data_IF_222307795237
#
_entry.id   IF_222307795237
#
_cell.length_a   1.000
_cell.length_b   1.000
_cell.length_c   1.000
_cell.angle_alpha   90.00
_cell.angle_beta   90.00
_cell.angle_gamma   90.00
#
_symmetry.space_group_name_H-M   'P 1'
#
loop_
_entity.id
_entity.type
_entity.pdbx_description
1 polymer ?
#
# COMPACT_ATOMS: atom_id res chain seq x y z
N UNK A 1 -35.32 6.32 6.39
CA UNK A 1 -34.19 5.79 6.29
C UNK A 1 -33.46 6.29 4.96
N UNK A 2 -31.95 7.11 5.45
CA UNK A 2 -31.40 7.91 4.48
C UNK A 2 -30.81 6.82 3.36
N UNK A 3 -31.09 6.48 2.40
CA UNK A 3 -30.32 6.09 1.34
C UNK A 3 -28.79 6.23 1.68
N UNK A 4 -28.17 4.75 1.99
CA UNK A 4 -26.60 5.07 1.98
C UNK A 4 -26.05 5.26 0.99
N UNK A 5 -25.11 6.09 0.73
CA UNK A 5 -24.37 6.53 -0.89
C UNK A 5 -23.11 5.61 -0.80
N UNK A 6 -23.03 4.34 -1.69
CA UNK A 6 -22.26 3.21 -1.94
C UNK A 6 -20.84 4.28 -1.72
N UNK A 7 -19.89 4.04 -1.60
CA UNK A 7 -18.62 4.84 -1.32
C UNK A 7 -17.91 4.49 -2.80
N UNK A 8 -17.39 6.05 -3.08
CA UNK A 8 -16.73 5.79 -4.75
C UNK A 8 -16.08 4.57 -5.55
N UNK A 9 -15.21 4.28 -4.88
CA UNK A 9 -14.88 2.94 -4.81
C UNK A 9 -15.73 1.82 -4.82
N UNK A 10 -16.46 1.35 -4.47
CA UNK A 10 -17.43 0.65 -4.10
C UNK A 10 -18.73 0.49 -5.49
N UNK A 11 -18.98 1.74 -5.57
CA UNK A 11 -19.61 2.10 -6.45
C UNK A 11 -18.89 1.55 -8.07
N UNK A 12 -17.40 2.39 -8.55
CA UNK A 12 -16.71 2.04 -8.99
C UNK A 12 -16.46 0.01 -9.67
N UNK A 13 -16.22 -0.01 -8.57
CA UNK A 13 -16.02 -1.92 -8.83
C UNK A 13 -17.25 -2.00 -9.70
N UNK A 14 -18.65 -2.00 -9.02
CA UNK A 14 -19.39 -2.92 -9.37
C UNK A 14 -20.32 -2.26 -10.26
N UNK A 15 -19.94 -1.01 -11.44
CA UNK A 15 -20.18 -0.53 -12.37
C UNK A 15 -19.56 -1.14 -13.77
N UNK A 16 -18.11 -1.07 -13.29
CA UNK A 16 -17.23 -1.32 -14.56
C UNK A 16 -16.33 -2.78 -14.41
N UNK A 17 -16.57 -3.52 -13.49
CA UNK A 17 -15.82 -4.53 -13.07
C UNK A 17 -16.10 -5.79 -12.48
N UNK A 18 -15.68 -6.41 -11.08
CA UNK A 18 -16.82 -7.31 -10.23
C UNK A 18 -16.89 -6.63 -9.11
N UNK A 19 -17.55 -6.84 -8.18
CA UNK A 19 -17.47 -6.36 -6.95
C UNK A 19 -16.48 -6.41 -5.95
N UNK A 20 -16.33 -5.98 -5.02
CA UNK A 20 -15.45 -5.89 -4.34
C UNK A 20 -16.45 -6.91 -3.08
N UNK A 21 -15.31 -7.31 -2.05
CA UNK A 21 -15.90 -8.63 -1.20
C UNK A 21 -16.31 -7.20 -0.12
N UNK A 22 -17.79 -8.65 0.24
CA UNK A 22 -18.54 -7.88 1.44
C UNK A 22 -17.60 -7.27 2.46
N UNK A 23 -16.65 -7.87 2.94
CA UNK A 23 -15.99 -7.14 3.68
C UNK A 23 -15.55 -5.77 3.41
N UNK A 24 -14.64 -5.55 2.58
CA UNK A 24 -14.14 -4.56 1.49
C UNK A 24 -15.12 -3.44 1.47
N UNK A 25 -16.49 -3.90 1.36
CA UNK A 25 -17.67 -2.94 1.11
C UNK A 25 -18.10 -2.39 2.29
N UNK A 26 -18.30 -3.40 3.04
CA UNK A 26 -18.46 -2.56 4.26
C UNK A 26 -17.76 -1.75 5.13
N UNK A 27 -16.65 -1.64 4.84
CA UNK A 27 -15.60 -0.68 5.50
C UNK A 27 -15.47 -0.26 4.58
N UNK A 28 -15.29 0.07 3.36
CA UNK A 28 -15.39 1.44 2.32
C UNK A 28 -16.43 1.73 2.58
N UNK A 29 -18.01 1.40 2.61
CA UNK A 29 -18.89 2.07 2.84
C UNK A 29 -19.46 2.89 4.91
N UNK A 30 -18.23 3.02 5.23
CA UNK A 30 -17.97 3.50 6.59
C UNK A 30 -19.05 2.70 7.46
N UNK A 31 -19.60 1.55 7.42
CA UNK A 31 -20.47 1.16 8.56
C UNK A 31 -19.84 1.34 9.85
N UNK A 32 -20.98 1.47 11.10
CA UNK A 32 -20.91 2.28 12.25
C UNK A 32 -19.85 1.24 13.12
N UNK A 33 -19.80 -0.21 12.48
CA UNK A 33 -19.18 -0.72 13.43
C UNK A 33 -17.61 -0.21 13.39
N UNK A 34 -17.78 -0.02 12.42
CA UNK A 34 -15.91 0.62 11.66
C UNK A 34 -15.13 2.07 12.60
N UNK A 35 -16.28 2.54 13.24
CA UNK A 35 -16.22 3.64 13.40
C UNK A 35 -15.71 3.72 14.82
N UNK A 36 -14.48 3.19 15.93
CA UNK A 36 -14.06 3.33 17.02
C UNK A 36 -12.48 3.99 17.16
N UNK A 37 -12.38 4.30 18.26
CA UNK A 37 -10.72 4.55 18.42
C UNK A 37 -10.00 3.61 18.36
N UNK A 38 -10.16 2.62 18.32
CA UNK A 38 -9.04 1.74 18.24
C UNK A 38 -8.95 1.30 17.12
N UNK A 39 -9.94 0.92 16.57
CA UNK A 39 -10.42 0.69 14.48
C UNK A 39 -10.25 1.65 13.71
N UNK A 40 -9.96 3.13 14.04
CA UNK A 40 -10.00 4.03 13.70
C UNK A 40 -11.32 4.47 12.69
N UNK A 41 -11.82 4.49 11.52
CA UNK A 41 -12.74 4.91 10.28
C UNK A 41 -12.71 3.15 9.35
N UNK A 42 -13.64 3.05 8.96
CA UNK A 42 -13.60 2.30 7.26
C UNK A 42 -12.85 2.76 6.66
N UNK A 43 -12.06 3.79 6.13
CA UNK A 43 -10.88 3.96 4.89
C UNK A 43 -9.65 3.36 5.95
N UNK A 44 -9.99 3.40 6.91
CA UNK A 44 -8.46 2.76 8.25
C UNK A 44 -8.29 1.46 8.11
N UNK A 45 -9.49 1.08 8.02
CA UNK A 45 -9.84 -0.49 8.03
C UNK A 45 -9.65 -1.18 6.61
N UNK A 46 -9.87 -0.72 5.56
CA UNK A 46 -10.03 -1.12 4.61
C UNK A 46 -8.74 -1.70 3.61
N UNK A 47 -7.84 0.18 4.54
CA UNK A 47 -6.47 -0.48 3.95
C UNK A 47 -5.83 -1.32 4.92
N UNK A 48 -6.52 -1.42 6.45
CA UNK A 48 -5.34 -2.79 7.46
C UNK A 48 -6.20 -4.22 6.01
N UNK A 49 -6.80 -4.17 5.85
CA UNK A 49 -7.67 -5.68 5.25
C UNK A 49 -6.51 -5.92 3.86
N UNK A 50 -6.26 -4.46 3.47
CA UNK A 50 -5.24 -4.68 1.54
C UNK A 50 -4.14 -4.60 2.51
N UNK A 51 -3.59 -4.52 3.22
CA UNK A 51 -2.46 -4.78 4.05
C UNK A 51 -2.02 -6.40 3.93
N UNK A 52 -2.72 -7.63 4.54
CA UNK A 52 -2.75 -8.49 4.52
C UNK A 52 -2.43 -8.94 2.96
N UNK A 53 -3.01 -8.48 1.85
CA UNK A 53 -2.68 -8.76 0.93
C UNK A 53 -1.45 -8.15 -0.23
N UNK A 54 -0.78 -7.05 0.27
CA UNK A 54 0.31 -6.49 0.46
C UNK A 54 0.99 -6.76 0.67
N UNK A 55 1.83 -7.12 1.67
CA UNK A 55 2.62 -7.78 2.19
C UNK A 55 3.16 -9.29 2.03
N UNK A 56 2.07 -10.04 1.52
CA UNK A 56 2.43 -11.20 1.11
C UNK A 56 2.70 -11.28 -0.44
N UNK A 57 4.28 -12.27 -0.29
CA UNK A 57 5.21 -13.12 -1.61
C UNK A 57 3.67 -13.00 -2.36
N UNK A 58 4.03 -13.25 -3.55
CA UNK A 58 2.74 -13.54 -4.37
C UNK A 58 3.25 -14.81 -4.96
N UNK A 59 2.38 -15.75 -5.12
CA UNK A 59 1.85 -17.17 -5.87
C UNK A 59 1.79 -17.03 -7.10
N UNK A 60 2.76 -17.04 -8.46
CA UNK A 60 2.59 -16.66 -9.83
C UNK A 60 0.97 -17.29 -10.01
N UNK A 61 0.72 -18.92 -9.30
CA UNK A 61 -0.40 -19.51 -10.14
C UNK A 61 -1.64 -19.33 -8.93
N UNK A 62 -1.15 -19.07 -7.95
CA UNK A 62 -1.89 -18.90 -6.11
C UNK A 62 -3.03 -18.15 -6.99
N UNK A 63 -4.68 -18.41 -6.38
CA UNK A 63 -5.50 -17.22 -6.68
C UNK A 63 -5.96 -16.46 -5.12
N UNK A 64 -5.45 -16.54 -4.30
CA UNK A 64 -5.70 -15.93 -3.01
C UNK A 64 -6.20 -14.43 -3.07
N UNK A 65 -5.40 -13.70 -3.84
CA UNK A 65 -5.57 -12.75 -4.39
C UNK A 65 -7.29 -12.10 -4.92
N UNK A 66 -7.31 -12.87 -5.80
CA UNK A 66 -8.96 -12.30 -6.21
C UNK A 66 -10.11 -12.98 -4.86
N UNK A 67 -9.60 -13.08 -4.04
CA UNK A 67 -10.74 -13.11 -2.52
C UNK A 67 -10.71 -11.12 -2.68
N UNK A 68 -10.37 -10.51 -3.22
CA UNK A 68 -10.54 -9.08 -3.19
C UNK A 68 -12.10 -8.74 -3.39
N UNK A 69 -12.23 -9.48 -4.51
CA UNK A 69 -13.83 -9.37 -4.69
C UNK A 69 -14.77 -10.68 -4.11
N UNK A 70 -15.77 -10.48 -4.48
CA UNK A 70 -17.18 -10.83 -3.86
C UNK A 70 -17.27 -12.70 -4.09
N UNK A 71 -17.47 -12.76 -5.46
CA UNK A 71 -17.56 -13.88 -6.36
C UNK A 71 -16.60 -13.93 -7.73
N UNK A 72 -15.43 -13.86 -6.96
CA UNK A 72 -14.59 -14.09 -8.87
C UNK A 72 -14.69 -15.41 -9.09
N UNK A 73 -14.95 -15.72 -9.90
CA UNK A 73 -14.59 -17.77 -10.62
C UNK A 73 -13.12 -17.88 -11.41
N UNK A 74 -12.99 -18.30 -9.82
CA UNK A 74 -11.23 -18.96 -10.59
C UNK A 74 -11.18 -20.11 -11.60
N UNK A 75 -12.46 -21.04 -11.59
CA UNK A 75 -12.19 -22.15 -12.67
C UNK A 75 -12.13 -21.79 -13.93
N UNK A 76 -12.55 -20.79 -14.13
CA UNK A 76 -12.35 -20.33 -15.86
C UNK A 76 -10.84 -19.93 -16.16
N UNK A 77 -10.06 -19.25 -14.81
CA UNK A 77 -8.56 -18.79 -14.44
C UNK A 77 -7.91 -20.41 -14.63
N UNK A 78 -8.10 -21.48 -13.39
CA UNK A 78 -6.98 -22.46 -13.57
C UNK A 78 -7.07 -23.27 -15.13
N UNK A 79 -8.59 -23.27 -15.39
CA UNK A 79 -8.97 -24.20 -17.11
C UNK A 79 -7.93 -23.66 -17.79
N UNK A 80 -7.84 -22.50 -17.78
CA UNK A 80 -6.79 -21.85 -18.70
C UNK A 80 -5.25 -22.22 -18.57
N UNK A 81 -4.90 -21.87 -17.41
CA UNK A 81 -3.59 -22.17 -17.31
C UNK A 81 -3.18 -23.38 -17.22
N UNK A 82 -4.48 -24.80 -17.16
CA UNK A 82 -4.12 -26.36 -17.58
C UNK A 82 -4.13 -26.34 -18.81
N UNK A 83 -5.18 -25.83 -19.42
CA UNK A 83 -4.71 -26.16 -21.05
C UNK A 83 -3.49 -25.62 -22.10
N UNK A 84 -3.25 -24.04 -21.53
CA UNK A 84 -3.22 -23.12 -22.21
C UNK A 84 -1.42 -23.58 -22.99
N UNK A 85 -0.81 -24.78 -22.46
CA UNK A 85 0.35 -25.45 -23.31
C UNK A 85 -0.03 -26.44 -24.54
N UNK A 86 -1.53 -26.70 -24.39
CA UNK A 86 -2.23 -27.56 -25.80
C UNK A 86 -2.69 -26.39 -27.11
N UNK A 87 -2.60 -25.06 -26.53
CA UNK A 87 -2.66 -24.16 -27.50
C UNK A 87 -1.23 -23.70 -27.75
N UNK A 88 -0.22 -24.06 -27.41
CA UNK A 88 1.22 -23.60 -27.28
C UNK A 88 1.69 -22.56 -26.63
N UNK A 89 0.94 -21.97 -25.37
CA UNK A 89 1.32 -21.19 -25.10
C UNK A 89 1.49 -21.79 -23.60
N UNK A 90 2.26 -20.99 -22.75
CA UNK A 90 3.25 -21.36 -21.66
C UNK A 90 2.90 -20.44 -21.07
N UNK A 91 2.26 -20.13 -19.57
CA UNK A 91 1.62 -19.71 -18.65
C UNK A 91 2.71 -19.56 -17.67
N UNK A 92 3.09 -18.91 -17.04
CA UNK A 92 3.98 -18.78 -15.67
C UNK A 92 3.24 -18.22 -14.67
N UNK A 93 2.34 -17.75 -15.10
CA UNK A 93 1.21 -16.59 -14.18
C UNK A 93 0.14 -16.38 -14.71
N UNK A 94 -0.97 -16.38 -14.27
CA UNK A 94 -2.12 -16.03 -14.70
C UNK A 94 -2.45 -14.26 -14.91
N UNK A 95 -1.30 -13.62 -14.31
CA UNK A 95 -1.36 -12.14 -14.41
C UNK A 95 -0.80 -11.41 -15.46
N UNK A 96 -1.00 -9.85 -15.53
CA UNK A 96 -0.33 -9.55 -16.29
C UNK A 96 -0.90 -9.87 -18.15
N UNK A 97 -1.58 -11.36 -18.09
CA UNK A 97 -1.92 -10.97 -19.74
C UNK A 97 -2.52 -10.64 -20.41
N UNK A 98 -3.17 -9.14 -20.52
CA UNK A 98 -3.25 -8.37 -21.19
C UNK A 98 -1.90 -7.48 -22.15
N UNK A 99 -0.60 -7.33 -21.36
CA UNK A 99 0.61 -7.37 -21.35
C UNK A 99 0.99 -7.94 -22.27
N UNK A 100 0.94 -9.42 -22.02
CA UNK A 100 2.20 -10.60 -22.41
C UNK A 100 1.99 -10.74 -24.23
N UNK A 101 3.21 -10.62 -24.69
CA UNK A 101 3.41 -10.74 -25.85
C UNK A 101 2.50 -11.97 -26.67
N UNK A 102 3.22 -13.29 -26.07
CA UNK A 102 3.07 -14.53 -25.94
C UNK A 102 1.58 -14.55 -26.34
N UNK A 103 0.88 -13.78 -25.62
CA UNK A 103 -0.53 -14.30 -25.31
C UNK A 103 -1.31 -13.73 -26.36
N UNK A 104 -0.69 -12.26 -26.82
CA UNK A 104 -1.48 -11.73 -28.20
C UNK A 104 -0.97 -11.97 -29.18
N UNK A 105 -0.07 -12.93 -29.45
CA UNK A 105 0.17 -13.93 -30.26
C UNK A 105 -0.27 -15.20 -30.71
N UNK A 106 -0.59 -15.74 -29.69
CA UNK A 106 -1.69 -16.75 -29.68
C UNK A 106 -2.71 -16.66 -29.88
N UNK A 107 -3.67 -15.19 -29.41
CA UNK A 107 -4.49 -14.86 -29.55
C UNK A 107 -5.29 -14.74 -30.95
N UNK A 108 -4.09 -14.13 -32.00
CA UNK A 108 -4.27 -13.94 -33.26
C UNK A 108 -4.24 -15.63 -34.17
N UNK A 109 -3.53 -16.41 -33.44
CA UNK A 109 -4.17 -17.48 -34.32
C UNK A 109 -4.68 -18.60 -33.86
N UNK A 110 -5.05 -18.38 -32.81
CA UNK A 110 -6.65 -19.15 -32.28
C UNK A 110 -7.82 -18.65 -33.29
N UNK A 111 -8.83 -19.45 -33.10
CA UNK A 111 -10.06 -19.24 -33.73
C UNK A 111 -11.03 -18.59 -32.58
N UNK A 112 -11.49 -17.25 -32.59
CA UNK A 112 -11.66 -16.29 -31.74
C UNK A 112 -13.70 -16.97 -31.46
N UNK A 113 -14.07 -18.49 -32.31
CA UNK A 113 -15.41 -18.85 -31.51
C UNK A 113 -14.83 -19.91 -30.52
N UNK A 114 -13.31 -20.69 -30.48
CA UNK A 114 -13.23 -21.35 -29.74
C UNK A 114 -13.14 -20.86 -27.64
N UNK A 115 -13.35 -22.07 -27.09
CA UNK A 115 -13.85 -21.71 -25.77
C UNK A 115 -12.55 -21.02 -24.82
N UNK A 116 -11.84 -21.95 -25.81
CA UNK A 116 -10.25 -21.32 -24.68
C UNK A 116 -10.07 -20.04 -25.32
N UNK A 117 -10.24 -19.66 -26.56
CA UNK A 117 -9.41 -18.55 -27.12
C UNK A 117 -10.55 -16.98 -26.22
N UNK A 118 -12.28 -17.56 -25.80
CA UNK A 118 -13.15 -16.64 -25.61
C UNK A 118 -12.85 -16.10 -23.88
N UNK A 119 -12.18 -17.35 -23.34
CA UNK A 119 -12.16 -17.24 -21.76
C UNK A 119 -10.79 -16.64 -21.80
N UNK A 120 -9.20 -16.98 -22.47
CA UNK A 120 -8.06 -16.24 -22.66
C UNK A 120 -8.43 -14.74 -22.83
N UNK A 121 -9.66 -14.19 -24.01
CA UNK A 121 -9.46 -12.61 -24.46
C UNK A 121 -10.36 -11.97 -23.27
N UNK A 122 -11.36 -12.28 -22.19
CA UNK A 122 -11.96 -12.53 -21.31
C UNK A 122 -11.11 -11.71 -20.26
N UNK A 123 -10.28 -13.10 -20.10
CA UNK A 123 -9.51 -12.44 -18.97
C UNK A 123 -8.74 -10.98 -19.13
N UNK A 124 -7.86 -11.32 -20.82
CA UNK A 124 -7.26 -9.50 -20.75
C UNK A 124 -8.11 -8.96 -20.54
N UNK A 125 -9.61 -8.54 -21.07
CA UNK A 125 -10.43 -7.30 -21.25
C UNK A 125 -10.34 -7.47 -19.54
N UNK A 126 -10.38 -7.79 -18.15
CA UNK A 126 -10.68 -7.87 -16.90
C UNK A 126 -9.47 -7.38 -16.73
N UNK A 127 -8.27 -7.77 -17.04
CA UNK A 127 -7.03 -7.04 -16.48
C UNK A 127 -6.61 -5.73 -17.19
N UNK A 128 -6.92 -5.50 -18.52
CA UNK A 128 -6.81 -4.09 -19.03
C UNK A 128 -8.09 -3.22 -18.93
N UNK A 129 -8.70 -3.49 -18.44
CA UNK A 129 -9.78 -2.41 -17.46
C UNK A 129 -9.59 -2.40 -15.75
N UNK A 130 -8.80 -3.64 -15.10
CA UNK A 130 -8.68 -2.77 -14.04
C UNK A 130 -7.50 -2.46 -13.93
N UNK A 131 -6.48 -2.64 -14.80
CA UNK A 131 -5.17 -1.09 -14.88
C UNK A 131 -5.71 0.14 -15.10
N UNK A 132 -7.09 0.29 -15.69
CA UNK A 132 -7.43 1.59 -15.70
C UNK A 132 -8.07 2.01 -14.98
N UNK A 133 -9.03 1.27 -13.84
CA UNK A 133 -10.09 1.34 -13.01
C UNK A 133 -9.91 2.94 -12.09
N UNK A 134 -8.82 3.05 -11.98
CA UNK A 134 -8.58 4.06 -10.94
C UNK A 134 -8.59 5.55 -12.17
N UNK A 135 -8.97 5.58 -13.25
CA UNK A 135 -9.24 6.93 -13.84
C UNK A 135 -10.89 6.84 -13.92
N UNK A 136 -11.76 6.20 -13.17
CA UNK A 136 -12.81 6.49 -12.75
C UNK A 136 -13.14 7.24 -11.83
N UNK A 137 -12.10 7.36 -10.70
CA UNK A 137 -11.97 8.08 -9.83
C UNK A 137 -12.26 9.59 -10.04
N UNK A 138 -12.77 10.23 -9.09
CA UNK A 138 -12.60 11.63 -8.60
C UNK A 138 -11.48 11.80 -7.42
N UNK A 139 -12.30 11.33 -6.75
CA UNK A 139 -11.45 11.30 -5.27
C UNK A 139 -10.30 10.53 -4.87
N UNK A 140 -9.27 11.78 -4.22
CA UNK A 140 -7.54 11.14 -4.24
C UNK A 140 -7.35 10.02 -3.70
N UNK A 141 -8.29 9.74 -2.43
CA UNK A 141 -8.32 8.89 -1.28
C UNK A 141 -8.79 7.06 -2.45
N UNK A 142 -9.51 7.45 -3.06
CA UNK A 142 -10.57 6.44 -4.07
C UNK A 142 -9.28 5.97 -5.00
N UNK A 143 -8.94 7.28 -5.65
CA UNK A 143 -7.84 6.27 -6.69
C UNK A 143 -6.62 5.82 -5.72
N UNK A 144 -5.87 6.11 -4.65
CA UNK A 144 -5.10 5.17 -4.13
C UNK A 144 -5.67 3.94 -3.34
N UNK A 145 -6.61 3.39 -3.48
CA UNK A 145 -7.55 2.11 -3.31
C UNK A 145 -7.80 1.68 -4.59
N UNK A 146 -8.20 2.03 -5.50
CA UNK A 146 -7.71 1.49 -6.92
C UNK A 146 -6.67 1.29 -7.18
N UNK A 147 -5.41 2.05 -7.00
CA UNK A 147 -4.64 1.39 -7.22
C UNK A 147 -3.71 0.21 -6.47
N UNK A 148 -3.84 0.66 -5.15
CA UNK A 148 -3.85 -0.75 -4.71
C UNK A 148 -3.94 -1.83 -5.03
N UNK A 149 -5.60 -1.66 -5.25
CA UNK A 149 -6.59 -3.51 -5.41
C UNK A 149 -5.74 -3.71 -7.15
N UNK A 150 -5.45 -2.38 -8.28
CA UNK A 150 -5.15 -3.40 -9.18
C UNK A 150 -3.83 -3.59 -8.91
N UNK A 151 -3.30 -3.25 -8.33
CA UNK A 151 -1.34 -3.82 -8.12
C UNK A 151 -1.42 -4.87 -7.36
N UNK A 152 -2.44 -5.50 -6.57
CA UNK A 152 -2.77 -6.90 -5.70
C UNK A 152 -2.61 -7.58 -6.65
N UNK A 153 -3.71 -7.14 -8.40
CA UNK A 153 -3.85 -8.42 -9.35
C UNK A 153 -2.88 -8.55 -9.73
N UNK A 154 -2.81 -7.47 -10.73
CA UNK A 154 -1.89 -6.78 -11.55
C UNK A 154 -0.24 -6.22 -11.06
N UNK A 155 0.34 -7.31 -10.52
CA UNK A 155 1.98 -6.40 -9.78
C UNK A 155 2.83 -5.87 -11.05
N UNK A 156 3.50 -5.11 -10.66
CA UNK A 156 4.58 -4.05 -11.10
C UNK A 156 5.40 -4.49 -11.04
N UNK A 157 6.87 -4.19 -11.53
CA UNK A 157 7.91 -4.09 -11.72
C UNK A 157 8.59 -3.16 -11.07
N UNK A 158 9.68 -3.21 -9.98
CA UNK A 158 10.13 -2.14 -9.53
C UNK A 158 11.44 -1.07 -10.07
N UNK A 159 12.17 -2.41 -10.97
CA UNK A 159 12.76 -1.30 -11.96
C UNK A 159 12.21 -0.57 -13.28
N UNK A 160 11.12 -1.38 -13.48
CA UNK A 160 10.21 -0.59 -14.38
C UNK A 160 9.79 0.62 -13.87
N UNK A 161 9.43 0.84 -13.07
CA UNK A 161 8.87 1.62 -12.07
C UNK A 161 9.93 2.61 -11.94
N UNK A 162 10.86 2.75 -11.83
CA UNK A 162 12.44 3.44 -10.57
C UNK A 162 11.98 3.77 -9.76
N UNK A 163 11.58 2.23 -8.84
CA UNK A 163 10.89 2.31 -7.73
C UNK A 163 11.61 1.92 -6.64
N UNK A 164 11.94 1.94 -5.08
CA UNK A 164 12.80 1.61 -4.13
C UNK A 164 11.77 0.59 -4.14
N UNK A 165 12.34 -1.00 -4.16
CA UNK A 165 11.80 -2.82 -3.56
C UNK A 165 11.78 -2.62 -1.92
N UNK A 166 10.76 -2.54 -1.36
CA UNK A 166 10.94 -2.84 0.38
C UNK A 166 10.55 -4.17 0.16
N UNK A 167 11.64 -5.02 0.84
CA UNK A 167 11.53 -6.47 1.09
C UNK A 167 10.53 -6.67 1.82
N UNK A 168 9.64 -7.47 1.81
CA UNK A 168 8.69 -8.50 2.92
C UNK A 168 8.86 -8.56 3.79
N UNK A 169 8.72 -8.86 5.54
CA UNK A 169 8.77 -9.70 6.23
C UNK A 169 8.03 -10.61 6.11
N UNK A 170 8.44 -12.22 6.52
CA UNK A 170 7.50 -13.07 6.15
C UNK A 170 6.82 -13.47 7.35
N UNK A 171 6.69 -13.03 8.31
CA UNK A 171 5.73 -12.74 9.28
C UNK A 171 5.00 -11.12 9.55
N UNK A 172 4.13 -11.21 9.95
CA UNK A 172 3.32 -9.84 10.78
C UNK A 172 4.10 -9.70 12.02
N UNK A 173 4.96 -8.83 12.51
CA UNK A 173 5.49 -8.14 13.50
C UNK A 173 4.41 -8.21 14.54
N UNK A 174 4.58 -8.88 15.70
CA UNK A 174 3.55 -8.17 17.23
C UNK A 174 3.73 -6.94 17.36
N UNK A 175 3.21 -5.38 16.06
CA UNK A 175 3.51 -4.58 16.60
C UNK A 175 2.17 -3.58 16.36
N UNK A 176 1.62 -3.13 17.20
CA UNK A 176 -0.05 -2.29 17.14
C UNK A 176 -0.07 -1.72 15.74
N UNK A 177 -0.89 -2.03 14.92
CA UNK A 177 -1.84 -0.75 14.15
C UNK A 177 -2.09 0.43 14.44
N UNK A 178 -1.98 0.81 15.85
CA UNK A 178 -3.06 1.58 16.43
C UNK A 178 -3.50 2.65 15.63
N UNK A 179 -4.47 3.50 15.67
CA UNK A 179 -5.19 4.60 15.40
C UNK A 179 -3.54 6.03 15.44
N UNK A 180 -3.36 5.69 16.78
CA UNK A 180 -2.13 6.94 17.35
C UNK A 180 -1.08 6.79 16.88
N UNK A 181 -0.76 5.97 16.40
CA UNK A 181 0.68 5.78 15.73
C UNK A 181 1.02 7.14 14.95
N UNK A 182 0.43 7.99 14.42
CA UNK A 182 0.64 9.24 13.50
C UNK A 182 0.74 10.25 14.51
N UNK A 183 0.08 10.06 16.12
CA UNK A 183 0.47 11.11 17.05
C UNK A 183 1.83 11.91 17.35
N UNK A 184 2.86 10.82 16.78
CA UNK A 184 4.58 10.92 17.33
C UNK A 184 5.32 11.25 15.74
N UNK A 185 4.27 10.86 14.36
CA UNK A 185 4.55 11.83 13.31
C UNK A 185 4.21 13.53 12.74
N UNK A 186 2.93 13.29 13.68
CA UNK A 186 2.56 14.61 13.98
C UNK A 186 3.68 15.71 14.56
N UNK A 187 3.94 15.35 15.99
CA UNK A 187 5.03 15.86 16.74
C UNK A 187 6.21 15.74 16.18
N UNK A 188 6.80 15.04 15.30
CA UNK A 188 8.21 15.01 14.88
C UNK A 188 8.77 16.30 13.95
N UNK A 189 7.32 16.25 12.56
CA UNK A 189 7.00 17.12 11.81
C UNK A 189 7.02 18.56 12.03
N UNK A 190 6.83 18.98 13.55
CA UNK A 190 6.99 20.62 14.04
C UNK A 190 7.89 20.49 14.91
N UNK A 191 9.04 19.77 15.01
CA UNK A 191 10.07 19.88 15.55
C UNK A 191 10.00 19.60 17.34
N UNK A 192 9.16 18.98 17.28
CA UNK A 192 8.56 18.69 19.21
C UNK A 192 8.62 16.87 19.25
N UNK A 193 9.99 16.55 19.79
CA UNK A 193 10.50 15.11 19.86
C UNK A 193 10.34 14.96 21.53
N UNK A 194 9.85 13.79 21.51
CA UNK A 194 9.91 13.90 23.41
C UNK A 194 11.64 13.35 23.85
N UNK A 195 11.22 14.00 25.31
CA UNK A 195 12.81 13.92 25.30
C UNK A 195 13.72 12.41 25.58
N UNK A 196 12.84 11.21 25.69
CA UNK A 196 13.12 9.89 25.72
C UNK A 196 12.90 9.12 23.53
N UNK A 197 12.41 9.68 23.37
CA UNK A 197 12.17 9.41 21.83
C UNK A 197 13.54 9.72 21.08
N UNK A 198 13.47 8.64 19.98
CA UNK A 198 14.29 8.55 19.09
C UNK A 198 13.73 8.37 17.58
N UNK A 199 14.65 8.89 16.68
CA UNK A 199 13.58 9.07 15.36
C UNK A 199 15.00 7.84 14.27
N UNK A 200 14.96 7.19 14.02
CA UNK A 200 15.85 6.72 12.55
C UNK A 200 15.43 7.02 11.51
N UNK A 201 16.24 7.43 10.24
CA UNK A 201 16.24 7.61 8.77
C UNK A 201 16.60 6.48 8.64
N UNK A 202 15.65 5.96 7.29
CA UNK A 202 15.95 4.90 6.53
C UNK A 202 16.92 5.64 5.35
N UNK A 203 17.76 5.02 4.57
CA UNK A 203 18.41 5.95 3.12
C UNK A 203 18.43 4.79 2.25
N UNK A 204 18.66 5.61 0.70
CA UNK A 204 18.87 4.75 -0.17
C UNK A 204 20.90 4.99 -0.18
N UNK A 205 20.86 4.07 -1.66
CA UNK A 205 22.88 4.54 -1.67
C UNK A 205 23.11 5.96 -1.67
N UNK A 206 22.32 7.01 -2.16
CA UNK A 206 22.66 8.14 -2.09
C UNK A 206 22.35 9.42 -0.93
N UNK A 207 22.00 8.73 -0.02
CA UNK A 207 21.38 9.37 1.49
C UNK A 207 20.50 9.98 0.67
N UNK A 208 19.43 9.75 0.37
CA UNK A 208 18.38 10.25 0.36
C UNK A 208 17.12 9.39 1.52
N UNK A 209 16.16 9.94 1.96
CA UNK A 209 15.57 9.54 2.95
C UNK A 209 14.52 8.83 2.21
N UNK A 210 13.97 7.90 2.92
CA UNK A 210 13.38 6.68 2.09
C UNK A 210 12.11 6.39 2.90
N UNK A 211 12.38 6.27 4.75
CA UNK A 211 11.29 6.34 5.35
C UNK A 211 12.05 6.99 7.09
N UNK A 212 11.12 7.13 7.71
CA UNK A 212 11.65 7.54 9.51
C UNK A 212 10.29 6.90 9.79
N UNK A 213 11.47 6.22 11.09
CA UNK A 213 10.78 5.40 12.16
C UNK A 213 10.93 6.13 13.71
N UNK A 214 9.81 5.89 14.12
CA UNK A 214 9.50 6.49 15.71
C UNK A 214 10.31 4.88 16.45
N UNK A 215 11.01 5.77 17.80
CA UNK A 215 11.20 4.44 19.03
C UNK A 215 10.64 5.27 20.37
N UNK A 216 10.73 4.58 21.12
CA UNK A 216 10.50 4.73 22.54
C UNK A 216 8.93 5.99 22.60
N UNK A 217 8.20 6.15 21.87
CA UNK A 217 7.15 6.81 21.52
C UNK A 217 5.99 5.94 21.32
N UNK A 218 5.69 5.51 22.65
CA UNK A 218 4.14 4.56 22.74
C UNK A 218 4.35 3.18 22.29
N UNK A 219 3.31 2.42 22.14
CA UNK A 219 3.70 1.19 21.41
C UNK A 219 4.36 0.82 20.21
N UNK A 220 5.86 0.05 20.44
CA UNK A 220 6.37 -0.98 19.26
C UNK A 220 6.72 -0.07 17.80
N UNK A 221 7.44 0.15 17.21
CA UNK A 221 8.47 0.32 16.00
C UNK A 221 7.81 0.71 14.97
N UNK A 222 7.42 1.89 14.52
CA UNK A 222 6.53 1.88 13.22
C UNK A 222 7.49 3.38 12.39
N UNK A 223 7.32 2.68 10.80
CA UNK A 223 7.78 3.32 10.03
C UNK A 223 6.97 4.25 9.00
N UNK A 224 6.97 5.46 8.78
CA UNK A 224 6.30 5.99 7.70
C UNK A 224 7.28 6.14 6.37
N UNK A 225 6.98 6.07 5.46
CA UNK A 225 7.41 6.22 4.62
C UNK A 225 7.54 7.82 3.89
N UNK A 226 8.79 8.31 3.02
CA UNK A 226 8.61 9.51 2.82
C UNK A 226 8.72 9.67 1.28
N UNK A 227 8.98 8.91 0.88
CA UNK A 227 8.50 8.38 -0.98
C UNK A 227 8.01 7.00 -0.87
N UNK A 228 6.91 7.20 -2.30
CA UNK A 228 6.58 6.04 -2.62
C UNK A 228 7.52 4.94 -2.51
N UNK A 229 6.66 3.70 -2.41
CA UNK A 229 7.90 2.48 -2.34
C UNK A 229 7.11 1.17 -2.83
N UNK A 230 7.91 -0.04 -3.42
CA UNK A 230 6.85 -0.92 -4.24
C UNK A 230 6.91 -1.80 -3.06
N UNK A 231 6.22 -2.70 -2.94
CA UNK A 231 6.30 -4.10 -1.85
C UNK A 231 5.50 -5.23 -2.41
N UNK A 232 6.40 -6.63 -2.42
CA UNK A 232 6.28 -7.63 -3.38
C UNK A 232 5.07 -7.42 -5.09
N UNK A 233 5.56 -6.00 -5.75
CA UNK A 233 4.94 -5.42 -6.78
C UNK A 233 3.60 -4.96 -6.88
N UNK A 234 3.08 -4.08 -5.77
CA UNK A 234 2.52 -3.03 -5.34
C UNK A 234 2.85 -1.91 -5.02
N UNK A 235 2.77 -1.18 -5.44
CA UNK A 235 2.83 0.99 -5.30
C UNK A 235 2.34 1.21 -4.05
N UNK A 236 3.60 1.65 -2.81
CA UNK A 236 2.46 2.07 -2.19
C UNK A 236 3.03 3.50 -1.79
N UNK A 237 1.88 4.73 -1.68
CA UNK A 237 2.26 5.96 -1.93
C UNK A 237 2.81 6.31 -0.34
N UNK A 238 3.57 7.46 -0.71
CA UNK A 238 3.96 8.21 0.42
C UNK A 238 3.03 8.57 1.73
N UNK A 239 3.74 8.35 2.83
CA UNK A 239 3.28 8.42 3.98
C UNK A 239 2.15 6.62 4.41
N UNK A 240 2.49 5.99 3.72
CA UNK A 240 2.78 4.34 3.91
C UNK A 240 2.84 4.12 5.49
N UNK A 241 2.17 3.35 6.60
CA UNK A 241 2.63 3.23 7.61
C UNK A 241 3.04 1.77 7.83
N UNK A 242 4.15 1.68 8.20
CA UNK A 242 5.10 0.22 7.90
C UNK A 242 5.69 -0.53 9.32
N UNK A 243 5.81 -1.49 9.78
CA UNK A 243 6.17 -2.14 10.76
C UNK A 243 7.96 -2.91 10.46
N UNK A 244 9.06 -2.54 11.28
CA UNK A 244 10.59 -3.30 10.91
C UNK A 244 10.77 -4.00 11.76
N UNK A 245 11.42 -5.11 11.62
CA UNK A 245 12.04 -6.07 12.92
C UNK A 245 13.20 -6.14 12.40
N UNK A 246 14.17 -5.76 13.43
CA UNK A 246 15.57 -6.14 13.55
C UNK A 246 16.52 -5.52 14.38
N UNK A 247 17.62 -6.07 14.25
CA UNK A 247 18.94 -6.53 15.60
C UNK A 247 19.25 -4.80 15.19
N UNK A 248 19.89 -3.70 16.20
CA UNK A 248 20.38 -2.26 15.55
C UNK A 248 21.63 -2.60 15.77
N UNK A 249 22.01 -3.42 16.40
CA UNK A 249 23.70 -3.55 17.00
C UNK A 249 24.01 -4.14 16.02
N UNK A 250 23.57 -4.83 14.94
CA UNK A 250 24.22 -5.53 13.84
C UNK A 250 24.25 -4.52 12.64
N UNK A 251 23.33 -3.55 12.55
CA UNK A 251 23.36 -3.04 11.19
C UNK A 251 24.71 -1.84 10.76
N UNK A 252 25.39 -1.76 9.84
CA UNK A 252 25.62 -0.26 9.32
C UNK A 252 24.83 0.60 9.43
N UNK A 253 25.40 2.01 10.36
CA UNK A 253 24.80 3.09 10.71
C UNK A 253 25.57 4.23 11.22
N UNK A 254 25.19 5.20 11.03
CA UNK A 254 25.37 6.44 11.86
C UNK A 254 24.53 7.23 12.66
N UNK A 255 25.01 8.30 13.52
CA UNK A 255 24.19 8.84 14.57
C UNK A 255 23.24 10.10 13.62
N UNK A 256 22.18 10.13 13.90
CA UNK A 256 21.49 11.68 13.81
C UNK A 256 22.28 13.03 14.12
N UNK A 257 22.55 13.95 13.22
CA UNK A 257 23.12 15.27 13.42
C UNK A 257 22.44 16.08 14.56
N UNK A 258 20.86 15.85 15.08
CA UNK A 258 20.32 16.87 15.85
C UNK A 258 19.76 15.57 16.85
N UNK A 259 18.82 15.18 16.51
CA UNK A 259 18.23 14.02 17.62
C UNK A 259 19.02 12.62 17.86
N UNK A 260 18.25 12.00 18.73
CA UNK A 260 18.55 10.65 19.11
C UNK A 260 18.17 10.22 17.73
N UNK A 261 18.74 8.62 18.21
CA UNK A 261 18.67 7.56 16.41
C UNK A 261 19.79 7.87 15.60
N UNK A 262 19.67 6.68 15.18
CA UNK A 262 20.73 6.54 13.86
C UNK A 262 19.85 6.89 12.17
N UNK A 263 20.96 7.13 10.80
CA UNK A 263 20.80 7.22 9.96
C UNK A 263 21.05 5.76 9.14
N UNK A 264 20.50 4.64 8.98
CA UNK A 264 20.42 3.69 8.31
C UNK A 264 20.65 3.12 6.91
N UNK A 265 21.34 2.56 6.25
CA UNK A 265 20.76 2.35 4.67
C UNK A 265 19.99 1.17 4.76
N UNK A 266 18.61 1.35 4.00
CA UNK A 266 17.43 0.76 3.70
C UNK A 266 17.77 -0.88 3.53
N UNK A 267 19.25 -1.23 2.76
CA UNK A 267 19.80 -2.18 2.29
C UNK A 267 20.48 -3.01 3.31
N UNK A 268 20.62 -2.35 4.26
CA UNK A 268 20.42 -3.13 5.64
C UNK A 268 19.42 -3.78 6.77
N UNK A 269 18.38 -3.26 6.09
CA UNK A 269 17.17 -3.71 6.58
C UNK A 269 16.57 -5.22 6.10
N UNK A 270 16.16 -6.09 6.89
CA UNK A 270 15.68 -7.81 6.98
C UNK A 270 14.31 -7.89 6.27
N UNK A 271 13.53 -6.41 6.29
CA UNK A 271 12.76 -6.41 5.57
C UNK A 271 11.35 -5.20 6.78
N UNK A 272 10.26 -5.07 5.82
CA UNK A 272 9.14 -4.27 6.40
C UNK A 272 7.89 -5.55 6.15
N UNK A 273 6.77 -4.87 6.89
CA UNK A 273 5.55 -5.37 7.07
C UNK A 273 4.54 -3.81 6.76
N UNK A 274 3.92 -4.16 5.46
CA UNK A 274 2.97 -2.61 5.26
C UNK A 274 1.66 -2.61 6.45
N UNK A 275 1.44 -1.84 7.05
CA UNK A 275 0.55 -1.99 8.02
C UNK A 275 -1.36 -1.47 7.11
N UNK A 276 -0.39 -0.18 6.93
CA UNK A 276 -1.83 0.60 6.25
C UNK A 276 -1.77 2.11 6.03
N UNK A 277 -2.51 2.76 5.41
CA UNK A 277 -2.10 4.28 4.69
C UNK A 277 -2.57 5.42 6.27
N UNK A 278 -1.55 6.18 6.39
CA UNK A 278 -1.79 7.21 7.83
C UNK A 278 -2.12 8.17 6.76
N UNK A 279 -2.97 8.95 7.72
CA UNK A 279 -3.95 10.53 7.10
C UNK A 279 -2.95 11.29 6.66
N UNK A 280 -1.53 11.36 6.61
CA UNK A 280 -0.15 11.71 5.79
C UNK A 280 -0.24 11.11 4.54
N UNK A 281 -0.83 10.12 4.10
CA UNK A 281 -1.07 9.84 2.70
C UNK A 281 -2.04 10.17 1.47
N UNK A 282 -2.50 11.15 2.42
CA UNK A 282 -3.84 12.44 1.78
C UNK A 282 -3.49 13.28 1.70
N UNK A 283 -3.56 14.17 0.65
CA UNK A 283 -3.51 15.90 1.23
C UNK A 283 -4.24 16.82 2.02
N UNK A 284 -4.07 18.01 2.66
CA UNK A 284 -4.77 18.24 4.19
C UNK A 284 -6.25 18.54 3.36
N UNK A 285 -6.54 18.62 2.78
CA UNK A 285 -7.70 19.29 2.43
C UNK A 285 -8.72 18.29 2.30
N UNK A 286 -8.09 16.82 1.76
CA UNK A 286 -8.96 15.44 1.65
C UNK A 286 -9.30 14.70 3.19
N UNK A 287 -8.46 14.91 4.34
CA UNK A 287 -8.30 13.52 4.61
C UNK A 287 -9.35 13.87 5.81
N UNK A 288 -10.34 15.09 5.94
CA UNK A 288 -11.54 15.05 6.82
C UNK A 288 -12.53 13.64 6.46
N UNK A 289 -12.47 13.99 4.56
CA UNK A 289 -13.28 13.35 4.05
C UNK A 289 -12.81 11.87 3.46
N UNK A 290 -11.54 11.44 3.59
CA UNK A 290 -10.99 10.12 3.32
C UNK A 290 -11.32 9.04 4.81
N UNK A 291 -10.69 10.24 6.10
CA UNK A 291 -10.41 9.44 6.98
C UNK A 291 -11.86 9.65 7.91
N UNK A 292 -12.75 10.80 7.89
CA UNK A 292 -14.26 10.50 8.53
C UNK A 292 -13.46 10.78 10.22
N UNK A 293 -14.16 9.56 10.91
CA UNK A 293 -13.99 9.54 12.36
C UNK A 293 -12.77 9.17 12.54
N UNK A 294 -11.67 8.80 11.77
CA UNK A 294 -10.03 8.46 12.42
C UNK A 294 -9.74 10.25 12.71
N UNK A 295 -9.91 11.27 11.46
CA UNK A 295 -9.51 12.28 11.12
C UNK A 295 -9.87 13.06 12.46
N UNK A 296 -11.41 12.99 12.39
CA UNK A 296 -11.93 13.58 13.77
C UNK A 296 -11.77 13.28 15.04
N UNK A 297 -11.19 12.07 15.44
CA UNK A 297 -10.72 11.83 16.38
C UNK A 297 -8.86 12.36 16.77
N UNK A 298 -8.14 12.36 15.48
CA UNK A 298 -6.87 13.43 15.84
C UNK A 298 -7.15 14.58 16.21
N UNK A 299 -8.17 14.54 15.69
CA UNK A 299 -8.62 16.82 16.08
C UNK A 299 -8.98 16.87 17.47
N UNK A 300 -10.23 15.45 17.83
CA UNK A 300 -10.56 15.94 19.05
C UNK A 300 -9.58 15.66 20.04
N UNK A 301 -8.56 14.72 19.87
CA UNK A 301 -7.77 14.38 20.95
C UNK A 301 -6.60 15.23 20.95
N UNK A 302 -6.57 16.51 20.30
CA UNK A 302 -5.21 17.36 20.26
C UNK A 302 -4.19 16.61 20.09
N UNK A 303 -4.08 15.95 18.48
CA UNK A 303 -3.06 15.65 18.14
C UNK A 303 -2.66 16.87 17.34
N UNK A 304 -1.33 16.89 16.94
CA UNK A 304 -0.93 18.08 16.82
C UNK A 304 -0.91 18.51 14.97
N UNK A 305 -1.62 19.73 15.09
CA UNK A 305 -2.10 19.72 13.71
C UNK A 305 -2.47 19.14 12.47
N UNK A 306 -3.20 17.81 12.19
CA UNK A 306 -3.63 16.91 11.50
C UNK A 306 -4.24 17.35 10.15
N UNK A 307 -4.73 18.78 10.28
CA UNK A 307 -5.45 19.39 9.26
C UNK A 307 -4.58 20.22 8.52
N UNK A 308 -3.02 20.40 8.86
CA UNK A 308 -2.42 21.20 8.08
C UNK A 308 -0.89 20.11 7.86
N UNK A 309 -0.31 19.45 8.36
CA UNK A 309 0.68 18.97 8.19
C UNK A 309 0.46 18.44 7.23
N UNK A 310 2.12 18.60 6.27
CA UNK A 310 2.30 17.36 5.24
C UNK A 310 3.54 16.51 5.31
N UNK A 311 3.80 15.71 4.75
CA UNK A 311 5.01 14.52 4.46
C UNK A 311 5.99 15.55 4.00
N UNK A 312 6.45 16.52 3.40
CA UNK A 312 7.22 17.32 3.22
C UNK A 312 8.01 17.24 4.45
N UNK A 313 7.31 17.44 5.38
CA UNK A 313 7.97 18.16 6.32
C UNK A 313 8.61 17.56 7.22
N UNK A 314 8.21 16.08 7.29
CA UNK A 314 9.10 14.89 7.56
C UNK A 314 10.03 14.82 6.78
N UNK A 315 10.10 14.76 5.63
CA UNK A 315 11.23 14.46 4.63
C UNK A 315 12.30 16.03 5.24
N UNK A 316 11.72 17.16 5.02
CA UNK A 316 12.71 18.01 5.80
C UNK A 316 13.90 18.03 7.02
N UNK A 317 12.63 17.15 8.07
CA UNK A 317 13.45 16.80 9.65
C UNK A 317 14.33 15.63 9.04
N UNK A 318 14.12 14.64 7.81
CA UNK A 318 14.87 13.62 7.91
C UNK A 318 16.68 14.18 7.22
N UNK A 319 16.08 14.89 6.14
CA UNK A 319 17.31 15.54 5.82
C UNK A 319 18.03 16.35 6.96
N UNK A 320 17.43 17.28 7.61
CA UNK A 320 18.27 17.70 8.76
C UNK A 320 19.04 16.74 9.78
N UNK A 321 18.74 15.21 9.87
CA UNK A 321 19.73 14.75 10.42
C UNK A 321 20.54 14.18 9.88
N UNK A 322 21.01 14.15 8.24
CA UNK A 322 21.31 12.90 7.17
C UNK A 322 22.76 13.90 7.35
N UNK A 323 24.01 13.37 7.58
CA UNK A 323 25.72 14.20 7.14
C UNK A 323 25.66 14.58 6.05
N UNK A 324 25.47 15.39 5.16
CA UNK A 324 25.84 15.93 3.88
C UNK A 324 27.37 16.11 4.13
N UNK A 325 28.37 15.18 4.14
CA UNK A 325 29.75 15.90 3.86
C UNK A 325 29.72 16.61 2.73
N UNK A 326 30.47 17.68 2.81
CA UNK A 326 31.34 18.33 2.02
C UNK A 326 32.32 17.85 1.80
N UNK A 327 32.22 17.69 0.58
CA UNK A 327 33.87 16.65 -0.38
C UNK A 327 34.80 18.09 -0.15
N UNK A 328 35.56 17.52 0.93
CA UNK A 328 36.84 18.27 0.85
C UNK A 328 38.18 18.57 0.11
#
# INVERSE_FOLDING_TARGET
MSEMVDHEVVVIFKKYLYPLSAKLTEMLNEHFSHQTERRGCGYTQATRVIAEFVSQARDPMGFQDLRIFEDYDTKTLKNLLNQSSSYGLVLQTWRNLDLNADVQECLQRLNPQEGFAQNLQQEIEFQSTLRHIHQYAEREESKLICQLLTDIILPQDAAVQDMIDCQSLAEKPKVGSCPMAEKFFLRIAHHRLLRQGEINIFVDEHEQPIMMEKLNMGDNHSCISLVPLMMNGVRLPAGSLFSADYEIEQLAKHKNKQYKGYVIPIAEMSGFWFLRLTTLAVSPENRARAFGYHFKQQVDNGLFRPDTTELSQLMDIAHDQIYVGHPC
#
